data_IF_777376757146
#
_entry.id   IF_777376757146
#
_cell.length_a   1.000
_cell.length_b   1.000
_cell.length_c   1.000
_cell.angle_alpha   90.00
_cell.angle_beta   90.00
_cell.angle_gamma   90.00
#
_symmetry.space_group_name_H-M   'P 1'
#
loop_
_entity.id
_entity.type
_entity.pdbx_description
1 polymer ?
#
# COMPACT_ATOMS: atom_id res chain seq x y z
N UNK A 1 9.10 8.46 13.07
CA UNK A 1 8.09 8.96 12.50
C UNK A 1 7.93 7.91 11.27
N UNK A 2 6.21 7.97 11.26
CA UNK A 2 5.72 7.05 10.45
C UNK A 2 6.21 6.40 9.16
N UNK A 3 6.71 5.06 8.66
CA UNK A 3 6.66 4.71 7.43
C UNK A 3 5.73 3.52 6.80
N UNK A 4 5.08 4.33 5.73
CA UNK A 4 3.76 3.65 5.47
C UNK A 4 3.72 2.90 4.33
N UNK A 5 3.32 1.31 4.34
CA UNK A 5 3.10 0.76 2.61
C UNK A 5 1.79 0.85 2.40
N UNK A 6 1.36 1.22 1.26
CA UNK A 6 0.05 1.22 0.34
C UNK A 6 0.30 0.08 -0.30
N UNK A 7 -0.37 -1.68 -0.01
CA UNK A 7 -0.67 -2.29 -0.76
C UNK A 7 -2.14 -1.96 -1.90
N UNK A 8 -1.74 -2.05 -2.82
CA UNK A 8 -2.62 -1.55 -4.39
C UNK A 8 -3.21 -0.13 -4.35
N UNK A 9 -2.19 0.48 -4.48
CA UNK A 9 -2.12 1.95 -4.53
C UNK A 9 -3.13 2.44 -5.68
N UNK A 10 -2.84 1.44 -7.10
CA UNK A 10 -3.15 1.62 -8.27
C UNK A 10 -4.40 2.35 -8.55
N UNK A 11 -5.70 1.83 -7.39
CA UNK A 11 -7.08 1.43 -7.74
C UNK A 11 -7.04 3.39 -7.10
N UNK A 12 -8.21 3.78 -7.29
CA UNK A 12 -9.61 5.06 -7.34
C UNK A 12 -9.04 5.39 -5.58
N UNK A 13 -9.19 4.47 -4.92
CA UNK A 13 -9.26 4.57 -3.38
C UNK A 13 -7.64 4.73 -2.70
N UNK A 14 -7.28 3.62 -3.51
CA UNK A 14 -5.31 3.72 -3.49
C UNK A 14 -4.74 4.70 -3.53
N UNK A 15 -5.03 4.95 -4.88
CA UNK A 15 -4.16 6.21 -5.10
C UNK A 15 -4.35 8.18 -4.55
N UNK A 16 -5.88 7.94 -4.12
CA UNK A 16 -6.58 9.21 -2.94
C UNK A 16 -5.68 9.17 -2.14
N UNK A 17 -5.69 8.11 -1.64
CA UNK A 17 -5.20 7.37 0.08
C UNK A 17 -3.59 7.77 -0.05
N UNK A 18 -3.06 7.69 -1.29
CA UNK A 18 -1.22 7.37 -1.29
C UNK A 18 -1.07 9.00 -1.39
N UNK A 19 -1.98 10.07 -2.32
CA UNK A 19 -1.82 11.06 -2.02
C UNK A 19 -1.98 11.95 -0.64
N UNK A 20 -3.17 11.50 -0.17
CA UNK A 20 -3.29 12.29 1.12
C UNK A 20 -2.38 12.01 2.34
N UNK A 21 -2.06 10.67 2.34
CA UNK A 21 -0.96 10.23 3.45
C UNK A 21 0.38 10.81 3.46
N UNK A 22 0.67 11.32 1.83
CA UNK A 22 2.02 11.64 1.34
C UNK A 22 1.56 13.30 1.99
N UNK A 23 1.00 13.45 1.69
CA UNK A 23 1.10 15.34 2.21
C UNK A 23 1.17 15.01 3.94
N UNK A 24 0.81 14.53 4.65
CA UNK A 24 0.59 14.71 5.98
C UNK A 24 2.51 14.38 6.51
N UNK A 25 2.85 12.99 5.76
CA UNK A 25 3.65 11.96 6.55
C UNK A 25 4.87 12.51 5.34
N UNK A 26 5.18 12.93 4.48
CA UNK A 26 5.91 13.16 3.60
C UNK A 26 6.07 12.12 2.46
N UNK A 27 6.44 12.41 1.15
CA UNK A 27 5.94 11.97 0.36
C UNK A 27 7.00 10.57 0.14
N UNK A 28 8.49 10.46 0.77
CA UNK A 28 9.38 9.53 1.22
C UNK A 28 9.19 8.53 1.89
N UNK A 29 7.83 9.20 2.56
CA UNK A 29 7.76 8.07 4.18
C UNK A 29 6.29 7.46 3.72
N UNK A 30 5.93 7.61 2.56
CA UNK A 30 4.69 6.43 2.27
C UNK A 30 4.89 6.10 1.04
N UNK A 31 4.99 4.23 0.89
CA UNK A 31 5.74 3.56 -0.09
C UNK A 31 4.24 3.19 -1.21
N UNK A 32 3.90 3.45 -2.19
CA UNK A 32 2.96 2.88 -2.99
C UNK A 32 3.34 1.88 -3.75
N UNK A 33 2.62 0.77 -3.65
CA UNK A 33 2.51 -0.32 -4.27
C UNK A 33 1.44 -1.06 -4.95
N UNK A 34 2.02 -1.69 -5.99
CA UNK A 34 0.77 -2.62 -6.88
C UNK A 34 1.57 -3.31 -8.12
N UNK A 35 0.55 -4.22 -7.95
CA UNK A 35 0.76 -5.37 -9.26
C UNK A 35 1.28 -4.90 -10.79
N UNK A 36 0.73 -3.08 -11.01
CA UNK A 36 1.30 -2.76 -12.01
C UNK A 36 1.91 -1.72 -11.63
N UNK A 37 2.61 -1.19 -12.69
CA UNK A 37 3.69 0.10 -12.55
C UNK A 37 2.70 1.42 -12.46
N UNK A 38 2.54 2.23 -11.59
CA UNK A 38 1.67 3.33 -11.50
C UNK A 38 2.72 4.38 -11.75
N UNK A 39 2.62 5.37 -12.57
CA UNK A 39 3.24 6.58 -13.21
C UNK A 39 3.15 7.52 -12.08
N UNK A 40 1.94 8.07 -11.66
CA UNK A 40 1.65 9.34 -10.91
C UNK A 40 1.68 8.97 -9.39
N UNK A 41 2.15 7.76 -9.40
CA UNK A 41 2.50 7.47 -7.68
C UNK A 41 4.06 7.66 -7.54
N UNK A 42 4.75 6.90 -8.50
CA UNK A 42 6.04 6.69 -8.62
C UNK A 42 6.76 8.24 -8.83
N UNK A 43 5.77 9.16 -9.10
CA UNK A 43 6.71 10.80 -8.83
C UNK A 43 6.61 11.77 -7.89
N UNK A 44 5.46 11.22 -6.86
CA UNK A 44 5.60 11.90 -5.85
C UNK A 44 6.08 11.08 -4.51
N UNK A 45 6.66 10.49 -4.55
CA UNK A 45 7.41 8.89 -3.55
C UNK A 45 7.88 8.25 -4.05
N UNK A 46 8.15 7.00 -3.21
CA UNK A 46 8.62 5.29 -3.79
C UNK A 46 7.34 4.76 -4.42
N UNK A 47 7.88 4.07 -5.28
CA UNK A 47 6.68 3.29 -5.56
C UNK A 47 7.64 1.99 -6.12
N UNK A 48 6.86 0.76 -5.99
CA UNK A 48 7.43 -0.37 -6.35
C UNK A 48 6.04 -1.67 -6.82
N UNK A 49 6.61 -2.12 -7.82
CA UNK A 49 5.42 -2.75 -8.37
C UNK A 49 5.57 -4.64 -7.65
N UNK A 50 4.23 -5.04 -7.05
CA UNK A 50 4.45 -5.78 -5.89
C UNK A 50 3.14 -6.73 -5.59
N UNK A 51 3.46 -8.28 -5.71
CA UNK A 51 1.82 -9.10 -5.96
C UNK A 51 1.60 -8.81 -4.21
N UNK A 52 0.82 -8.72 -3.96
CA UNK A 52 0.11 -8.89 -2.36
C UNK A 52 -0.07 -9.89 -1.85
N UNK A 53 0.15 -11.49 -2.40
CA UNK A 53 -0.13 -12.57 -1.98
C UNK A 53 1.31 -13.52 -2.11
N UNK A 54 2.75 -12.36 -2.64
CA UNK A 54 3.91 -12.88 -2.62
C UNK A 54 4.17 -12.49 -0.95
N UNK A 55 4.32 -13.21 0.03
CA UNK A 55 4.60 -13.26 1.27
C UNK A 55 6.30 -12.49 1.21
N UNK A 56 7.30 -13.21 0.56
CA UNK A 56 8.28 -13.12 0.51
C UNK A 56 9.00 -11.40 -0.07
N UNK A 57 7.90 -10.94 -1.27
CA UNK A 57 8.48 -9.68 -1.51
C UNK A 57 7.45 -8.85 -0.70
N UNK A 58 6.67 -8.76 -0.07
CA UNK A 58 6.18 -8.20 0.81
C UNK A 58 7.16 -7.93 1.66
N UNK A 59 7.24 -8.78 2.57
CA UNK A 59 8.40 -9.21 3.69
C UNK A 59 10.00 -8.13 3.08
N UNK A 60 10.03 -8.45 2.45
CA UNK A 60 11.32 -7.37 1.64
C UNK A 60 11.08 -5.86 1.23
N UNK A 61 9.89 -5.97 0.84
CA UNK A 61 9.65 -4.48 1.38
C UNK A 61 9.30 -3.56 2.09
N UNK A 62 8.59 -4.27 3.47
CA UNK A 62 8.72 -3.77 4.38
C UNK A 62 9.94 -3.62 5.15
N UNK A 63 10.95 -4.34 5.23
CA UNK A 63 12.13 -4.50 5.63
C UNK A 63 13.04 -3.67 5.10
N UNK A 64 13.44 -3.29 3.65
CA UNK A 64 13.97 -2.48 2.99
C UNK A 64 13.30 -0.91 3.19
N UNK A 65 12.25 -0.69 3.46
CA UNK A 65 11.82 0.62 3.59
C UNK A 65 11.36 1.13 5.26
N UNK A 66 11.57 -0.49 5.89
CA UNK A 66 11.45 0.22 7.56
C UNK A 66 9.90 0.79 7.50
N UNK A 67 9.42 0.08 7.25
CA UNK A 67 7.36 -0.16 7.34
C UNK A 67 7.28 -0.05 8.73
N UNK A 68 6.22 0.97 9.18
CA UNK A 68 5.83 0.22 10.19
C UNK A 68 4.39 0.18 10.83
N UNK A 69 3.40 0.71 9.38
CA UNK A 69 1.95 0.70 9.09
C UNK A 69 1.91 -0.13 7.51
N UNK A 70 0.85 -0.76 7.68
CA UNK A 70 0.50 -1.79 6.19
C UNK A 70 -1.26 -1.10 6.16
N UNK A 71 -1.47 -0.44 4.79
CA UNK A 71 -2.98 -0.48 4.76
C UNK A 71 -2.89 -1.23 3.69
N UNK A 72 -3.59 -2.73 3.34
CA UNK A 72 -3.77 -3.29 2.21
C UNK A 72 -4.71 -3.25 1.95
N UNK A 73 -4.91 -2.55 0.88
CA UNK A 73 -6.38 -2.44 -0.04
C UNK A 73 -6.87 -3.35 -0.75
N UNK A 74 -5.87 -4.70 -1.37
CA UNK A 74 -6.26 -5.64 -2.04
C UNK A 74 -7.04 -6.43 -1.57
N UNK A 75 -6.82 -6.48 0.81
CA UNK A 75 -7.42 -7.17 1.06
C UNK A 75 -8.62 -7.36 1.58
N UNK A 76 -8.63 -5.77 1.93
CA UNK A 76 -9.88 -4.91 1.74
C UNK A 76 -11.03 -4.93 0.32
N UNK A 77 -10.65 -5.17 -0.55
CA UNK A 77 -11.21 -5.17 -2.08
C UNK A 77 -11.98 -6.70 -1.38
N UNK A 78 -10.88 -7.18 -1.41
CA UNK A 78 -11.42 -8.84 -1.54
C UNK A 78 -12.51 -9.46 0.18
N UNK A 79 -12.31 -8.77 0.83
CA UNK A 79 -13.26 -8.93 2.13
C UNK A 79 -14.71 -8.50 1.37
N UNK A 80 -15.03 -7.53 0.79
CA UNK A 80 -15.88 -6.70 0.21
C UNK A 80 -16.54 -7.96 -0.27
N UNK A 81 -15.92 -7.74 -1.70
CA UNK A 81 -16.21 -9.45 -2.28
C UNK A 81 -17.26 -10.47 -1.82
N UNK A 82 -16.11 -11.26 -1.06
CA UNK A 82 -16.43 -12.08 0.08
C UNK A 82 -17.00 -12.29 0.77
N UNK A 83 -17.51 -10.84 1.23
CA UNK A 83 -18.51 -10.89 2.70
C UNK A 83 -17.73 -11.45 3.52
N UNK A 84 -16.37 -10.91 3.86
CA UNK A 84 -15.66 -11.38 5.24
C UNK A 84 -15.38 -10.29 5.81
N UNK A 85 -15.74 -9.60 6.78
CA UNK A 85 -15.06 -8.29 6.82
C UNK A 85 -14.11 -7.83 7.80
N UNK A 86 -13.84 -9.26 8.35
CA UNK A 86 -12.77 -9.35 8.89
C UNK A 86 -10.95 -9.30 8.53
N UNK A 87 -11.09 -9.69 7.41
CA UNK A 87 -10.21 -9.28 6.10
C UNK A 87 -9.86 -8.14 6.35
N UNK A 88 -11.02 -7.30 5.87
CA UNK A 88 -10.78 -5.65 6.10
C UNK A 88 -9.61 -4.87 7.24
N UNK A 89 -9.93 -5.96 8.41
CA UNK A 89 -9.70 -5.18 9.57
C UNK A 89 -8.00 -5.77 9.79
N UNK A 90 -7.51 -6.16 9.19
CA UNK A 90 -6.21 -6.79 8.55
C UNK A 90 -5.19 -6.32 8.07
N UNK A 91 -5.80 -5.12 7.71
CA UNK A 91 -5.10 -4.27 6.92
C UNK A 91 -3.60 -3.59 7.50
N UNK A 92 -3.48 -3.80 8.36
CA UNK A 92 -2.29 -3.29 9.35
C UNK A 92 -1.88 -4.20 10.01
#
# INVERSE_FOLDING_TARGET
MKRILIVGAGGQIGSELTVYLRSIYGGSNVVATDMRECRSLAGDGPFEVLNALDATAMASVVARHRIDTIFNLVALLSAVGERNPQMAWNVN
#
